data_IF_839781449822
#
_entry.id   IF_839781449822
#
_cell.length_a   1.000
_cell.length_b   1.000
_cell.length_c   1.000
_cell.angle_alpha   90.00
_cell.angle_beta   90.00
_cell.angle_gamma   90.00
#
_symmetry.space_group_name_H-M   'P 1'
#
loop_
_entity.id
_entity.type
_entity.pdbx_description
1 polymer ?
#
# COMPACT_ATOMS: atom_id res chain seq x y z
N UNK A 1 -19.26 -7.48 -0.99
CA UNK A 1 -18.16 -7.12 -2.42
C UNK A 1 -16.85 -8.47 -2.06
N UNK A 2 -16.31 -8.72 -3.70
CA UNK A 2 -15.61 -10.28 -3.50
C UNK A 2 -14.39 -9.08 -3.32
N UNK A 3 -13.08 -9.71 -2.70
CA UNK A 3 -11.64 -8.70 -2.57
C UNK A 3 -11.34 -9.66 -3.56
N UNK A 4 -10.24 -8.71 -4.53
CA UNK A 4 -9.31 -9.57 -5.00
C UNK A 4 -7.95 -10.51 -4.18
N UNK A 5 -7.33 -11.27 -4.71
CA UNK A 5 -6.43 -12.50 -3.87
C UNK A 5 -5.26 -11.64 -4.67
N UNK A 6 -4.21 -10.65 -3.89
CA UNK A 6 -3.14 -10.77 -3.95
C UNK A 6 -1.75 -12.13 -4.45
N UNK A 7 -1.29 -11.73 -5.29
CA UNK A 7 -0.38 -12.73 -5.91
C UNK A 7 0.75 -12.48 -4.70
N UNK A 8 0.95 -13.98 -3.86
CA UNK A 8 2.01 -13.85 -3.06
C UNK A 8 2.76 -12.88 -3.09
N UNK A 9 3.63 -12.34 -2.24
CA UNK A 9 5.16 -12.06 -1.95
C UNK A 9 5.85 -12.50 -2.41
N UNK A 10 6.77 -11.83 -3.25
CA UNK A 10 8.19 -12.53 -3.39
C UNK A 10 9.31 -11.83 -2.37
N UNK A 11 10.25 -12.39 -1.67
CA UNK A 11 10.81 -11.89 -0.38
C UNK A 11 12.28 -11.63 -1.40
N UNK A 12 12.43 -10.83 -0.80
CA UNK A 12 14.00 -9.65 -1.67
C UNK A 12 14.75 -9.45 -0.34
N UNK A 13 15.94 -9.54 -0.45
CA UNK A 13 16.73 -9.23 0.61
C UNK A 13 17.37 -8.08 0.81
N UNK A 14 17.06 -7.07 2.07
CA UNK A 14 17.20 -6.06 2.33
C UNK A 14 18.54 -5.48 2.81
N UNK A 15 19.40 -4.32 2.33
CA UNK A 15 20.72 -4.33 2.92
C UNK A 15 21.27 -4.44 4.28
N UNK A 16 20.36 -4.18 5.17
CA UNK A 16 20.13 -4.39 6.63
C UNK A 16 20.07 -5.59 7.04
N UNK A 17 20.19 -6.59 6.18
CA UNK A 17 20.15 -7.96 6.99
C UNK A 17 18.54 -8.64 7.00
N UNK A 18 17.62 -7.64 6.60
CA UNK A 18 16.03 -7.81 6.98
C UNK A 18 15.44 -8.41 5.74
N UNK A 19 14.25 -9.24 5.71
CA UNK A 19 13.81 -9.40 4.89
C UNK A 19 12.36 -8.52 4.31
N UNK A 20 12.59 -8.24 2.96
CA UNK A 20 11.07 -7.19 2.47
C UNK A 20 10.46 -8.44 1.67
N UNK A 21 9.65 -7.86 1.44
CA UNK A 21 8.41 -8.40 0.45
C UNK A 21 7.46 -7.55 -0.32
N UNK A 22 7.52 -7.91 -1.56
CA UNK A 22 7.07 -7.24 -2.50
C UNK A 22 6.04 -7.42 -3.09
N UNK A 23 4.91 -6.43 -2.53
CA UNK A 23 3.48 -6.34 -2.55
C UNK A 23 3.22 -5.41 -3.89
N UNK A 24 2.92 -6.68 -5.04
CA UNK A 24 2.46 -6.08 -6.31
C UNK A 24 0.86 -5.71 -6.23
N UNK A 25 0.48 -4.58 -6.50
CA UNK A 25 -0.36 -4.07 -6.77
C UNK A 25 -1.34 -4.76 -7.42
N UNK A 26 -2.59 -5.17 -7.37
CA UNK A 26 -3.47 -5.40 -7.85
C UNK A 26 -4.40 -4.08 -8.61
N UNK A 27 -5.42 -4.70 -9.40
CA UNK A 27 -6.15 -4.11 -10.14
C UNK A 27 -7.42 -3.35 -9.07
N UNK A 28 -8.08 -3.60 -8.23
CA UNK A 28 -8.86 -3.38 -7.10
C UNK A 28 -8.03 -2.34 -6.13
N UNK A 29 -7.12 -2.32 -5.81
CA UNK A 29 -6.23 -1.62 -4.92
C UNK A 29 -6.06 -0.75 -6.42
N UNK A 30 -5.01 -0.93 -7.04
CA UNK A 30 -5.20 0.62 -8.01
C UNK A 30 -6.28 1.50 -8.23
N UNK A 31 -7.41 1.15 -8.98
CA UNK A 31 -8.78 1.52 -9.01
C UNK A 31 -9.25 2.26 -7.77
N UNK A 32 -9.11 1.77 -6.47
CA UNK A 32 -9.13 2.11 -5.29
C UNK A 32 -8.54 3.52 -5.01
N UNK A 33 -7.13 3.38 -4.96
CA UNK A 33 -6.71 4.74 -4.64
C UNK A 33 -6.74 5.58 -5.62
N UNK A 34 -7.07 5.57 -6.99
CA UNK A 34 -7.40 6.26 -8.09
C UNK A 34 -8.45 7.50 -7.55
N UNK A 35 -9.44 6.47 -6.98
CA UNK A 35 -10.49 7.30 -6.40
C UNK A 35 -10.51 8.22 -5.13
N UNK A 36 -9.61 7.47 -4.15
CA UNK A 36 -9.23 8.63 -3.17
C UNK A 36 -8.40 9.19 -3.24
N UNK A 37 -7.67 9.16 -4.52
CA UNK A 37 -6.69 10.75 -5.10
C UNK A 37 -7.68 11.26 -5.82
N UNK A 38 -8.45 11.17 -6.67
CA UNK A 38 -9.49 11.59 -7.68
C UNK A 38 -8.56 12.32 -8.55
N UNK A 39 -7.99 10.97 -9.02
CA UNK A 39 -7.15 10.90 -10.38
C UNK A 39 -7.38 9.60 -11.24
N UNK A 40 -6.73 9.87 -12.52
CA UNK A 40 -6.46 8.57 -13.21
C UNK A 40 -5.29 7.62 -12.74
N UNK A 41 -6.27 6.07 -12.98
CA UNK A 41 -5.23 5.25 -12.52
C UNK A 41 -3.73 5.11 -13.47
N UNK A 42 -4.09 5.62 -14.29
CA UNK A 42 -2.59 5.94 -15.42
C UNK A 42 -1.88 6.90 -14.39
N UNK A 43 -2.31 7.91 -13.92
CA UNK A 43 -1.14 8.64 -12.87
C UNK A 43 -0.84 7.74 -11.67
N UNK A 44 -0.91 6.81 -11.64
CA UNK A 44 0.06 5.71 -10.74
C UNK A 44 0.93 4.78 -11.45
N UNK A 45 1.77 5.39 -11.69
CA UNK A 45 3.44 4.92 -12.64
C UNK A 45 3.36 3.31 -12.16
N UNK A 46 3.18 3.38 -10.73
CA UNK A 46 3.89 2.39 -10.47
C UNK A 46 3.45 0.98 -9.87
N UNK A 47 4.21 -0.16 -9.55
CA UNK A 47 3.26 -1.38 -9.93
C UNK A 47 3.64 -2.37 -8.57
N UNK A 48 3.89 -1.61 -7.36
CA UNK A 48 3.90 -1.81 -5.94
C UNK A 48 4.79 -1.34 -4.71
N UNK A 49 5.14 -1.79 -3.82
CA UNK A 49 5.80 -1.65 -2.71
C UNK A 49 6.68 -2.75 -2.53
N UNK A 50 7.66 -2.17 -1.83
CA UNK A 50 8.57 -3.57 -0.90
C UNK A 50 8.70 -3.59 0.58
N UNK A 51 7.70 -4.26 1.51
CA UNK A 51 7.05 -3.84 2.81
C UNK A 51 8.22 -4.78 3.48
N UNK A 52 7.85 -4.49 4.89
CA UNK A 52 9.00 -5.38 6.14
C UNK A 52 8.60 -6.92 6.14
N UNK A 53 7.03 -6.98 6.04
CA UNK A 53 5.90 -8.05 6.11
C UNK A 53 5.14 -8.07 5.37
N UNK A 54 4.70 -9.72 5.02
CA UNK A 54 3.74 -10.03 4.06
C UNK A 54 2.38 -9.68 4.66
N UNK A 55 1.65 -9.32 3.53
CA UNK A 55 0.07 -8.63 3.48
C UNK A 55 -0.57 -9.42 4.86
N UNK A 56 -1.23 -8.57 5.51
CA UNK A 56 -2.40 -9.05 6.60
C UNK A 56 -3.74 -9.46 5.60
N UNK A 57 -4.37 -10.69 6.25
CA UNK A 57 -5.66 -10.63 6.07
C UNK A 57 -6.49 -10.20 6.93
N UNK A 58 -7.32 -9.18 6.48
CA UNK A 58 -8.09 -8.10 7.48
C UNK A 58 -9.80 -9.46 8.38
N UNK A 59 -9.39 -9.57 9.59
CA UNK A 59 -10.17 -10.21 10.19
C UNK A 59 -11.54 -10.50 10.02
N UNK A 60 -12.04 -8.68 9.87
CA UNK A 60 -13.37 -8.61 9.78
C UNK A 60 -13.94 -9.08 7.91
N UNK A 61 -13.26 -8.53 7.57
CA UNK A 61 -13.63 -8.38 5.73
C UNK A 61 -13.03 -9.58 4.58
N UNK A 62 -11.85 -10.15 5.25
CA UNK A 62 -11.47 -10.96 4.15
C UNK A 62 -10.58 -9.87 3.24
N UNK A 63 -10.53 -8.78 3.25
CA UNK A 63 -9.62 -8.30 2.41
C UNK A 63 -8.01 -8.15 3.03
N UNK A 64 -7.01 -8.37 1.92
CA UNK A 64 -5.76 -8.30 2.10
C UNK A 64 -4.89 -7.32 1.82
N UNK A 65 -4.15 -7.04 3.02
CA UNK A 65 -3.70 -5.34 3.68
C UNK A 65 -2.96 -4.63 2.16
N UNK A 66 -3.13 -3.56 1.43
CA UNK A 66 -2.23 -3.21 0.34
C UNK A 66 -2.05 -1.90 0.57
N UNK A 67 -1.11 -1.29 -0.75
CA UNK A 67 -0.85 0.15 -0.76
C UNK A 67 -2.67 0.96 -0.60
N UNK A 68 -3.71 0.54 -0.70
CA UNK A 68 -4.45 1.01 -0.68
C UNK A 68 -4.85 1.20 0.65
N UNK A 69 -4.97 0.42 1.79
CA UNK A 69 -4.76 0.55 3.35
C UNK A 69 -4.00 1.99 3.77
N UNK A 70 -2.97 2.22 3.10
CA UNK A 70 -1.27 3.12 3.49
C UNK A 70 -2.02 3.83 2.86
N UNK A 71 -2.68 4.30 1.57
CA UNK A 71 -3.67 5.74 1.01
C UNK A 71 -4.53 6.14 1.65
N UNK A 72 -5.71 5.38 2.25
CA UNK A 72 -6.86 5.13 2.63
C UNK A 72 -6.18 5.54 4.64
N UNK A 73 -5.21 4.75 4.72
CA UNK A 73 -5.14 5.50 6.76
C UNK A 73 -4.59 7.09 6.43
N UNK A 74 -3.52 7.04 5.45
CA UNK A 74 -3.26 8.51 5.94
C UNK A 74 -4.05 10.02 5.22
N UNK A 75 -5.17 9.54 4.22
CA UNK A 75 -6.13 10.45 3.97
C UNK A 75 -7.40 10.50 5.22
N UNK A 76 -7.58 9.32 5.79
CA UNK A 76 -8.63 9.11 6.79
C UNK A 76 -8.33 10.22 7.61
N UNK A 77 -7.22 9.95 8.74
CA UNK A 77 -6.73 10.70 9.63
C UNK A 77 -6.11 11.99 9.52
N UNK A 78 -5.84 12.75 8.24
CA UNK A 78 -5.23 13.79 7.94
C UNK A 78 -3.92 14.44 7.79
N UNK A 79 -3.23 13.38 8.27
CA UNK A 79 -1.93 13.33 8.28
C UNK A 79 -1.09 13.52 6.74
N UNK A 80 -1.89 13.60 5.78
CA UNK A 80 -1.10 13.33 4.61
C UNK A 80 -2.77 14.03 3.65
N UNK A 81 -2.41 15.19 2.67
CA UNK A 81 -2.89 15.71 1.71
C UNK A 81 -3.23 14.45 0.82
N UNK A 82 -4.39 14.54 -0.18
CA UNK A 82 -4.37 14.11 -1.55
C UNK A 82 -2.89 14.16 -2.78
N UNK A 83 -2.80 15.42 -2.73
CA UNK A 83 -1.80 16.12 -3.62
C UNK A 83 -0.26 15.54 -3.24
N UNK A 84 0.03 15.42 -1.59
CA UNK A 84 1.22 14.56 -1.38
C UNK A 84 1.08 13.02 -1.36
N UNK A 85 -0.15 12.47 -1.12
CA UNK A 85 -0.29 11.47 -1.63
C UNK A 85 0.09 10.77 -2.81
N UNK A 86 -0.51 11.92 -3.82
CA UNK A 86 0.06 11.48 -5.50
C UNK A 86 1.09 11.65 -5.91
N UNK A 87 2.02 12.89 -5.21
CA UNK A 87 3.15 13.04 -5.14
C UNK A 87 4.06 12.08 -4.97
N UNK A 88 3.81 11.15 -3.87
CA UNK A 88 4.47 9.90 -2.94
C UNK A 88 4.48 9.09 -4.14
N UNK A 89 3.41 8.88 -5.10
CA UNK A 89 3.26 7.80 -5.93
C UNK A 89 3.55 7.57 -7.33
N UNK A 90 4.49 8.74 -7.31
CA UNK A 90 4.28 9.56 -8.79
C UNK A 90 6.01 9.49 -8.72
N UNK A 91 6.74 9.96 -7.54
CA UNK A 91 7.97 10.20 -7.28
C UNK A 91 8.70 9.59 -6.29
N UNK A 92 7.88 9.18 -5.51
CA UNK A 92 8.60 8.43 -4.33
C UNK A 92 8.61 8.81 -3.23
N UNK A 93 8.87 8.21 -1.90
CA UNK A 93 9.19 8.69 -0.69
C UNK A 93 9.61 9.91 -0.65
N UNK A 94 9.83 10.63 -0.51
CA UNK A 94 10.56 12.33 0.27
C UNK A 94 11.76 12.13 1.42
N UNK A 95 10.77 11.06 2.12
CA UNK A 95 11.67 11.13 3.56
C UNK A 95 11.82 9.28 4.01
N UNK A 96 12.32 9.14 5.04
CA UNK A 96 12.06 8.12 5.92
C UNK A 96 10.77 8.05 6.38
N UNK A 97 9.63 7.04 5.86
CA UNK A 97 8.85 6.37 6.43
C UNK A 97 8.76 5.32 7.44
N UNK A 98 8.44 6.42 8.61
CA UNK A 98 8.18 5.36 10.07
C UNK A 98 6.95 4.12 9.61
N UNK A 99 7.09 3.31 10.53
CA UNK A 99 6.12 2.19 9.90
C UNK A 99 4.53 2.08 10.53
N UNK A 100 3.65 2.46 9.71
CA UNK A 100 1.91 2.80 9.72
C UNK A 100 1.09 1.91 10.51
N UNK A 101 0.42 2.37 11.42
CA UNK A 101 -0.87 1.44 11.87
C UNK A 101 -1.72 1.61 10.46
N UNK A 102 -2.02 0.55 9.76
CA UNK A 102 -2.92 0.56 8.33
C UNK A 102 -4.46 0.28 8.96
N UNK A 103 -5.57 1.29 8.54
CA UNK A 103 -6.99 0.31 8.36
C UNK A 103 -6.72 0.10 7.64
N UNK A 104 -7.72 -1.27 7.14
CA UNK A 104 -8.65 -1.83 6.24
C UNK A 104 -9.66 -0.89 5.35
N UNK A 105 -8.79 -0.18 3.98
CA UNK A 105 -9.88 0.41 3.48
C UNK A 105 -11.34 -0.32 3.24
N UNK A 106 -11.44 -1.50 3.10
CA UNK A 106 -13.12 -2.26 2.82
C UNK A 106 -14.15 -1.89 4.07
N UNK A 107 -13.72 -1.78 4.89
CA UNK A 107 -14.27 -2.02 6.24
C UNK A 107 -13.93 -1.27 7.66
N UNK A 108 -12.91 -0.29 8.05
CA UNK A 108 -12.44 -0.06 8.96
C UNK A 108 -11.57 -0.47 9.89
N UNK A 109 -11.81 -1.98 9.95
CA UNK A 109 -11.04 -2.69 10.34
C UNK A 109 -9.67 -2.52 11.19
N UNK A 110 -8.93 -2.04 12.04
CA UNK A 110 -7.70 -1.35 12.23
C UNK A 110 -6.64 -3.08 11.85
N UNK A 111 -5.72 -3.27 11.36
CA UNK A 111 -4.48 -4.07 11.23
C UNK A 111 -3.64 -4.81 12.35
N UNK A 112 -3.13 -5.55 12.86
CA UNK A 112 -2.58 -6.06 13.93
C UNK A 112 -0.77 -5.37 13.47
N UNK A 113 -0.34 -4.87 14.01
CA UNK A 113 0.94 -4.25 14.31
C UNK A 113 1.46 -3.42 13.18
N UNK A 114 2.76 -2.96 12.82
CA UNK A 114 3.20 -2.01 12.45
C UNK A 114 3.38 -2.20 10.73
N UNK A 115 2.90 -1.04 9.79
CA UNK A 115 3.74 -1.74 8.43
C UNK A 115 4.70 -0.79 7.99
N UNK A 116 5.71 -1.05 7.78
CA UNK A 116 7.12 0.03 7.29
C UNK A 116 7.03 -0.44 5.46
N UNK A 117 7.57 0.35 4.84
CA UNK A 117 8.26 -0.10 3.32
C UNK A 117 9.28 0.39 3.51
N UNK A 118 9.89 0.01 2.99
CA UNK A 118 11.57 -0.03 2.41
C UNK A 118 12.30 0.23 1.02
N UNK A 119 10.82 1.06 0.12
CA UNK A 119 11.24 1.63 -1.14
C UNK A 119 9.97 0.62 -1.71
N UNK A 120 10.51 0.59 -3.41
CA UNK A 120 8.87 0.70 -3.92
C UNK A 120 9.77 0.48 -5.78
N UNK A 121 8.48 -0.54 -6.64
CA UNK A 121 9.18 -0.46 -7.61
C UNK A 121 8.13 -0.09 -8.95
N UNK A 122 8.68 0.10 -9.98
CA UNK A 122 8.09 0.48 -11.24
C UNK A 122 7.90 -1.26 -12.10
N UNK A 123 6.98 -1.61 -11.74
CA UNK A 123 6.46 -2.96 -12.47
C UNK A 123 5.47 -2.48 -13.51
N UNK A 124 5.62 -2.93 -14.47
CA UNK A 124 4.58 -2.75 -15.65
C UNK A 124 3.41 -3.87 -15.00
N UNK A 125 2.02 -3.13 -14.57
CA UNK A 125 0.64 -4.08 -14.51
C UNK A 125 -0.08 -4.05 -16.05
#
# INVERSE_FOLDING_TARGET
MQFETPIPSEVVPIPDGTNGYRWIMTSQERAHIAGLLDTDESAIPRGGNVMMRERAVCTSCGKHSGLDDLVHSALDRGIHGRTYMLDILQNGAKENSPKHYITCSGCGTLHDGGFGCYGYEKWFA
#
